data_IF_223808336403
#
_entry.id   IF_223808336403
#
_cell.length_a   1.000
_cell.length_b   1.000
_cell.length_c   1.000
_cell.angle_alpha   90.00
_cell.angle_beta   90.00
_cell.angle_gamma   90.00
#
_symmetry.space_group_name_H-M   'P 1'
#
loop_
_entity.id
_entity.type
_entity.pdbx_description
1 polymer ?
#
# COMPACT_ATOMS: atom_id res chain seq x y z
N UNK A 1 -21.16 37.90 -8.82
CA UNK A 1 -20.58 38.88 -9.32
C UNK A 1 -20.68 40.36 -8.63
N UNK A 2 -19.99 40.50 -8.13
CA UNK A 2 -18.76 41.42 -7.45
C UNK A 2 -17.69 41.80 -7.68
N UNK A 3 -17.10 42.81 -8.97
CA UNK A 3 -15.99 42.61 -9.86
C UNK A 3 -15.19 43.82 -8.54
N UNK A 4 -13.51 43.23 -8.03
CA UNK A 4 -12.81 44.67 -7.63
C UNK A 4 -11.78 45.13 -8.25
N UNK A 5 -12.35 46.29 -8.82
CA UNK A 5 -11.14 46.90 -9.96
C UNK A 5 -9.33 47.47 -8.77
N UNK A 6 -8.79 46.66 -9.06
CA UNK A 6 -7.64 47.44 -8.69
C UNK A 6 -6.85 48.80 -9.56
N UNK A 7 -6.64 49.80 -8.35
CA UNK A 7 -5.87 51.08 -9.35
C UNK A 7 -4.90 50.78 -9.22
N UNK A 8 -3.73 51.05 -10.43
CA UNK A 8 -2.58 50.98 -10.83
C UNK A 8 -2.26 52.58 -10.68
N UNK A 9 -1.59 53.22 -9.61
CA UNK A 9 -0.68 54.28 -9.64
C UNK A 9 0.59 54.56 -10.17
N UNK A 10 0.43 55.19 -11.06
CA UNK A 10 1.75 55.40 -12.25
C UNK A 10 2.31 56.65 -11.78
N UNK A 11 3.71 56.91 -11.22
CA UNK A 11 4.49 57.80 -11.12
C UNK A 11 5.63 57.90 -12.05
N UNK A 12 5.27 59.15 -12.37
CA UNK A 12 6.05 60.27 -13.34
C UNK A 12 7.20 60.97 -13.48
N UNK A 13 8.66 60.85 -13.99
CA UNK A 13 9.70 61.45 -13.59
C UNK A 13 9.79 62.57 -13.65
N UNK A 14 10.31 64.36 -12.82
CA UNK A 14 10.65 65.62 -13.43
C UNK A 14 11.39 65.80 -12.50
N UNK A 15 12.72 65.62 -13.03
CA UNK A 15 13.44 66.89 -13.37
C UNK A 15 13.78 67.62 -11.95
N UNK A 16 15.35 67.59 -11.97
CA UNK A 16 15.63 68.97 -11.14
C UNK A 16 17.61 69.00 -11.60
N UNK A 17 17.89 69.69 -12.76
CA UNK A 17 19.25 70.17 -13.45
C UNK A 17 19.78 71.31 -12.39
N UNK A 18 20.64 72.02 -11.81
CA UNK A 18 21.62 72.73 -11.36
C UNK A 18 22.89 72.50 -11.09
N UNK A 19 23.77 72.54 -11.78
CA UNK A 19 25.26 73.77 -11.58
C UNK A 19 25.52 74.07 -10.07
N UNK A 20 26.59 73.51 -10.19
CA UNK A 20 28.00 74.72 -9.89
C UNK A 20 29.41 74.25 -10.55
N UNK A 21 29.86 75.13 -11.07
CA UNK A 21 31.32 75.25 -11.72
C UNK A 21 31.87 76.29 -10.87
N UNK A 22 33.37 76.03 -10.61
CA UNK A 22 34.22 76.91 -10.39
C UNK A 22 35.18 76.69 -9.11
N UNK A 23 36.23 76.26 -9.61
CA UNK A 23 37.47 77.40 -9.89
C UNK A 23 38.56 77.31 -8.46
N UNK A 24 39.74 77.05 -9.18
CA UNK A 24 41.13 77.50 -8.88
C UNK A 24 41.99 76.47 -8.85
N UNK A 25 43.38 76.29 -9.59
CA UNK A 25 44.88 76.83 -9.46
C UNK A 25 45.63 77.44 -8.88
N UNK A 26 46.34 76.01 -8.65
CA UNK A 26 47.86 76.78 -8.81
C UNK A 26 48.49 76.72 -7.22
N UNK A 27 49.85 75.78 -7.16
CA UNK A 27 50.74 76.68 -6.70
C UNK A 27 51.84 75.09 -7.09
N UNK A 28 52.89 75.59 -7.72
CA UNK A 28 54.01 74.66 -8.35
C UNK A 28 55.49 75.58 -6.94
N UNK A 29 55.78 74.56 -6.89
CA UNK A 29 56.91 74.38 -5.93
C UNK A 29 57.79 73.55 -5.77
N UNK A 30 59.07 73.71 -6.72
CA UNK A 30 60.37 73.14 -6.91
C UNK A 30 60.88 73.48 -5.39
N UNK A 31 61.23 71.70 -5.15
CA UNK A 31 62.92 71.81 -4.11
C UNK A 31 63.29 70.35 -4.72
N UNK A 32 64.48 70.79 -5.23
CA UNK A 32 65.28 69.81 -5.50
C UNK A 32 66.11 68.85 -4.48
N UNK A 33 66.08 67.66 -4.20
CA UNK A 33 66.82 67.02 -3.06
C UNK A 33 67.27 65.94 -3.80
N UNK A 34 68.58 65.90 -3.94
CA UNK A 34 69.38 64.46 -3.97
C UNK A 34 68.89 62.93 -3.72
N UNK A 35 69.00 61.86 -5.23
CA UNK A 35 69.50 60.83 -4.84
C UNK A 35 70.18 60.18 -4.10
N UNK A 36 69.25 59.21 -2.89
CA UNK A 36 70.16 58.43 -2.22
C UNK A 36 69.56 56.91 -2.63
N UNK A 37 70.59 56.27 -3.26
CA UNK A 37 70.06 54.62 -3.72
C UNK A 37 69.68 53.77 -2.57
N UNK A 38 68.27 53.67 -2.40
CA UNK A 38 68.05 52.72 -1.37
C UNK A 38 67.58 51.55 -2.31
N UNK A 39 68.41 50.10 -2.26
CA UNK A 39 68.24 48.80 -2.80
C UNK A 39 66.98 48.83 -1.85
N UNK A 40 66.20 48.11 -2.96
CA UNK A 40 65.11 47.97 -2.44
C UNK A 40 65.10 46.18 -2.84
N UNK A 41 65.00 45.87 -1.46
CA UNK A 41 65.27 44.26 -1.21
C UNK A 41 63.94 43.80 -1.98
N UNK A 42 63.77 43.01 -2.64
CA UNK A 42 62.30 42.35 -2.79
C UNK A 42 62.44 41.08 -1.75
N UNK A 43 61.78 41.67 -0.90
CA UNK A 43 60.78 40.56 -0.15
C UNK A 43 60.52 39.78 -1.07
N UNK A 44 61.10 38.02 -1.16
CA UNK A 44 60.45 36.70 -1.71
C UNK A 44 58.96 37.27 -0.94
N UNK A 45 57.75 37.37 -0.81
CA UNK A 45 56.57 36.72 -0.39
C UNK A 45 56.51 35.76 -0.94
N UNK A 46 57.72 34.74 0.38
CA UNK A 46 56.78 33.50 0.43
C UNK A 46 55.53 32.98 0.99
N UNK A 47 54.69 32.33 0.03
CA UNK A 47 53.56 32.37 -0.36
C UNK A 47 53.13 30.98 0.33
N UNK A 48 53.04 31.93 1.73
CA UNK A 48 52.52 30.27 2.48
C UNK A 48 51.40 29.82 2.17
N UNK A 49 51.69 28.67 1.47
CA UNK A 49 50.42 27.48 0.97
C UNK A 49 49.61 27.65 2.59
N UNK A 50 48.14 27.87 2.43
CA UNK A 50 47.56 28.11 3.72
C UNK A 50 47.19 26.22 3.92
N UNK A 51 47.06 26.00 5.11
CA UNK A 51 47.11 24.43 5.83
C UNK A 51 45.10 24.46 6.12
N UNK A 52 44.55 23.48 4.94
CA UNK A 52 43.13 23.63 5.16
C UNK A 52 43.07 22.21 5.78
N UNK A 53 42.26 22.01 6.96
CA UNK A 53 41.81 20.93 7.40
C UNK A 53 40.73 20.13 6.50
N UNK A 54 40.78 18.79 6.29
CA UNK A 54 40.17 18.08 5.02
C UNK A 54 39.55 16.89 5.90
N UNK A 55 38.31 16.27 5.09
CA UNK A 55 37.40 15.07 5.25
C UNK A 55 37.37 14.19 4.51
N UNK A 56 37.84 13.11 4.37
CA UNK A 56 37.78 11.76 3.62
C UNK A 56 35.89 11.70 3.49
N UNK A 57 35.47 11.78 1.86
CA UNK A 57 34.10 11.75 1.45
C UNK A 57 33.67 10.14 1.23
N UNK A 58 32.86 10.00 2.38
CA UNK A 58 31.92 8.56 2.67
C UNK A 58 30.96 8.31 1.96
N UNK A 59 31.15 6.75 1.64
CA UNK A 59 29.88 6.31 0.81
C UNK A 59 29.09 5.52 1.80
N UNK A 60 27.85 5.31 2.16
CA UNK A 60 26.73 4.80 2.92
C UNK A 60 25.55 4.54 2.42
N UNK A 61 25.11 3.84 2.96
CA UNK A 61 23.37 3.11 2.34
C UNK A 61 22.53 3.34 3.78
N UNK A 62 22.08 4.94 3.65
CA UNK A 62 21.22 5.78 5.04
C UNK A 62 20.07 4.98 5.20
N UNK A 63 20.18 4.63 6.73
CA UNK A 63 18.98 3.89 6.88
C UNK A 63 18.38 5.23 7.57
N UNK A 64 16.47 5.09 7.35
CA UNK A 64 16.26 6.34 7.91
C UNK A 64 14.73 5.78 8.09
N UNK A 65 14.00 6.45 9.21
CA UNK A 65 12.91 6.31 9.68
C UNK A 65 11.54 7.20 9.04
N UNK A 66 10.36 6.33 8.33
CA UNK A 66 9.19 7.04 7.74
C UNK A 66 8.11 7.31 8.27
N UNK A 67 7.68 8.58 8.53
CA UNK A 67 6.30 8.11 9.79
C UNK A 67 5.64 8.39 8.91
N UNK A 68 4.22 7.47 8.81
CA UNK A 68 2.75 7.30 7.67
C UNK A 68 2.07 7.00 8.53
N UNK A 69 0.37 7.81 8.20
CA UNK A 69 -0.90 7.27 8.53
C UNK A 69 -1.09 5.96 7.65
N UNK A 70 -1.65 4.73 8.77
CA UNK A 70 -1.97 3.84 8.74
C UNK A 70 -3.58 3.56 9.17
N UNK A 71 -4.68 2.35 8.14
CA UNK A 71 -5.93 1.62 8.71
C UNK A 71 -5.51 0.49 9.36
N UNK A 72 -6.16 -0.05 10.17
CA UNK A 72 -6.18 -1.26 10.64
C UNK A 72 -7.63 -1.44 10.18
N UNK A 73 -7.64 -2.96 8.85
CA UNK A 73 -8.52 -3.19 8.61
C UNK A 73 -9.38 -4.80 8.91
N UNK A 74 -10.07 -4.92 9.24
CA UNK A 74 -10.23 -7.10 9.81
C UNK A 74 -9.30 -7.95 8.29
N UNK A 75 -9.13 -8.38 8.45
CA UNK A 75 -8.11 -9.97 7.99
C UNK A 75 -9.41 -10.10 6.77
N UNK A 76 -10.85 -10.46 7.32
CA UNK A 76 -11.36 -10.88 6.55
C UNK A 76 -12.91 -10.34 7.22
N UNK A 77 -13.85 -9.58 5.43
CA UNK A 77 -14.87 -9.00 5.90
C UNK A 77 -15.94 -9.18 4.81
N UNK A 78 -17.30 -9.99 5.16
CA UNK A 78 -17.78 -10.38 3.80
C UNK A 78 -19.33 -9.99 4.48
N UNK A 79 -19.96 -9.61 3.27
CA UNK A 79 -21.47 -9.31 3.57
C UNK A 79 -22.23 -10.42 3.21
N UNK A 80 -23.52 -10.71 4.00
CA UNK A 80 -24.02 -12.17 3.81
C UNK A 80 -25.25 -11.49 3.28
N UNK A 81 -25.62 -11.99 2.03
CA UNK A 81 -27.08 -12.09 1.31
C UNK A 81 -27.55 -13.53 1.27
N UNK A 82 -29.04 -12.97 1.16
CA UNK A 82 -29.56 -14.51 1.27
C UNK A 82 -29.93 -15.11 0.00
N UNK A 83 -29.04 -16.38 -0.28
CA UNK A 83 -29.53 -17.06 -1.77
C UNK A 83 -30.55 -17.40 -2.38
N UNK A 84 -32.17 -17.30 -1.43
CA UNK A 84 -33.44 -17.75 -1.66
C UNK A 84 -34.37 -16.64 -1.27
N UNK A 85 -35.21 -16.92 -1.81
CA UNK A 85 -36.39 -15.47 -1.06
C UNK A 85 -37.11 -15.99 0.11
N UNK A 86 -37.41 -15.54 0.92
CA UNK A 86 -37.96 -16.19 2.12
C UNK A 86 -38.42 -14.91 3.14
N UNK A 87 -39.37 -15.00 4.22
CA UNK A 87 -39.31 -14.43 5.32
C UNK A 87 -38.20 -14.99 6.80
N UNK A 88 -37.99 -13.60 7.44
CA UNK A 88 -36.67 -13.87 8.21
C UNK A 88 -37.56 -14.49 9.54
N UNK A 89 -37.55 -16.12 9.65
CA UNK A 89 -38.14 -16.42 10.46
C UNK A 89 -37.41 -16.29 12.41
N UNK A 90 -36.53 -16.25 11.96
CA UNK A 90 -35.38 -16.19 13.73
C UNK A 90 -33.92 -16.03 13.15
N UNK A 91 -33.59 -14.84 14.45
CA UNK A 91 -32.10 -14.57 14.53
C UNK A 91 -31.88 -15.27 15.89
N UNK A 92 -30.42 -15.72 15.38
CA UNK A 92 -29.54 -16.10 16.45
C UNK A 92 -28.85 -15.29 16.73
N UNK A 93 -28.25 -14.67 16.28
CA UNK A 93 -27.34 -13.41 16.79
C UNK A 93 -27.42 -11.94 16.13
N UNK A 94 -26.34 -11.08 16.91
CA UNK A 94 -27.04 -9.86 16.86
C UNK A 94 -25.48 -8.79 16.73
N UNK A 95 -25.78 -7.61 16.31
CA UNK A 95 -24.65 -6.55 16.38
C UNK A 95 -23.59 -6.87 17.05
N UNK A 96 -22.01 -6.97 16.91
CA UNK A 96 -21.83 -7.56 18.12
C UNK A 96 -21.30 -8.77 18.75
N UNK A 97 -22.13 -9.71 18.43
CA UNK A 97 -22.05 -11.22 18.49
C UNK A 97 -20.80 -11.31 18.14
N UNK A 98 -19.91 -12.66 19.02
CA UNK A 98 -19.13 -13.27 18.29
C UNK A 98 -19.54 -14.64 17.21
N UNK A 99 -19.18 -14.94 16.88
CA UNK A 99 -19.40 -15.98 15.70
C UNK A 99 -18.39 -17.28 15.83
N UNK A 100 -18.58 -18.41 15.06
CA UNK A 100 -18.16 -19.45 14.85
C UNK A 100 -17.90 -19.55 13.45
N UNK A 101 -17.57 -20.45 12.34
CA UNK A 101 -17.97 -20.39 11.16
C UNK A 101 -18.36 -22.23 11.22
N UNK A 102 -19.52 -22.24 10.21
CA UNK A 102 -20.38 -22.60 10.47
C UNK A 102 -21.54 -22.71 10.93
N UNK A 103 -21.90 -21.38 12.26
CA UNK A 103 -22.81 -21.08 13.00
C UNK A 103 -23.44 -20.81 12.28
N UNK A 104 -24.97 -21.01 12.95
CA UNK A 104 -26.65 -20.63 12.52
C UNK A 104 -26.56 -19.11 12.77
N UNK A 105 -27.03 -18.11 11.92
CA UNK A 105 -27.08 -16.64 11.99
C UNK A 105 -28.74 -17.02 12.12
N UNK A 106 -29.23 -17.16 11.11
CA UNK A 106 -30.66 -16.79 11.00
C UNK A 106 -31.03 -18.13 10.03
N UNK A 107 -32.75 -17.67 10.55
CA UNK A 107 -33.44 -19.37 9.58
C UNK A 107 -34.12 -18.83 8.75
N UNK A 108 -34.38 -18.82 7.55
CA UNK A 108 -35.69 -18.26 6.96
C UNK A 108 -36.35 -19.35 6.95
N UNK A 109 -38.07 -18.85 6.52
CA UNK A 109 -38.84 -19.65 6.21
C UNK A 109 -39.61 -18.95 4.86
N UNK A 110 -39.52 -20.62 3.78
CA UNK A 110 -39.92 -20.31 2.05
C UNK A 110 -40.83 -21.75 2.35
N UNK A 111 -42.22 -21.58 2.54
CA UNK A 111 -43.18 -22.73 2.65
C UNK A 111 -43.42 -23.63 0.82
N UNK A 112 -43.14 -22.62 0.16
CA UNK A 112 -42.72 -22.93 -1.46
C UNK A 112 -41.98 -23.98 -1.74
N UNK A 113 -40.61 -23.66 -1.42
CA UNK A 113 -39.73 -24.78 -1.20
C UNK A 113 -39.57 -25.84 -0.91
N UNK A 114 -39.94 -25.68 0.39
CA UNK A 114 -40.69 -27.08 0.97
C UNK A 114 -41.63 -27.99 0.59
N UNK A 115 -43.01 -27.68 -0.13
CA UNK A 115 -43.81 -28.17 -1.11
C UNK A 115 -43.10 -28.81 -2.42
N UNK A 116 -42.43 -27.74 -3.21
CA UNK A 116 -41.74 -28.05 -4.48
C UNK A 116 -40.90 -29.30 -4.00
N UNK A 117 -40.34 -29.41 -2.33
CA UNK A 117 -39.23 -30.35 -2.51
C UNK A 117 -39.90 -31.59 -2.01
N UNK A 118 -41.19 -31.69 -1.74
CA UNK A 118 -41.66 -32.36 -0.99
C UNK A 118 -42.92 -33.48 -2.62
N UNK A 119 -43.51 -32.57 -3.42
CA UNK A 119 -43.52 -32.79 -4.86
C UNK A 119 -42.07 -33.24 -5.46
N UNK A 120 -41.24 -33.19 -6.12
CA UNK A 120 -40.05 -33.79 -6.19
C UNK A 120 -39.27 -35.14 -6.30
N UNK A 121 -39.45 -35.08 -4.60
CA UNK A 121 -39.80 -36.37 -3.78
C UNK A 121 -40.42 -37.70 -4.19
N UNK A 122 -41.79 -37.11 -4.18
CA UNK A 122 -42.61 -37.86 -4.72
C UNK A 122 -42.31 -38.16 -6.22
N UNK A 123 -42.20 -37.91 -6.87
CA UNK A 123 -41.77 -37.72 -8.26
C UNK A 123 -41.10 -38.57 -8.78
N UNK A 124 -39.52 -38.30 -8.09
CA UNK A 124 -38.37 -39.40 -8.09
C UNK A 124 -38.78 -40.87 -7.68
N UNK A 125 -39.65 -40.91 -6.50
CA UNK A 125 -39.66 -42.18 -6.19
C UNK A 125 -41.05 -42.79 -6.91
N UNK A 126 -42.05 -42.07 -7.15
CA UNK A 126 -42.79 -42.61 -8.79
C UNK A 126 -42.05 -43.40 -9.78
N UNK A 127 -41.15 -42.49 -10.21
CA UNK A 127 -39.59 -43.64 -11.54
C UNK A 127 -39.01 -44.06 -10.61
N UNK A 128 -38.70 -44.22 -9.49
CA UNK A 128 -38.12 -45.37 -8.80
C UNK A 128 -38.99 -46.79 -8.88
N UNK A 129 -39.89 -46.52 -8.64
CA UNK A 129 -40.94 -48.16 -8.91
C UNK A 129 -41.36 -48.31 -10.37
N UNK A 130 -41.49 -47.79 -11.04
CA UNK A 130 -41.56 -48.02 -12.66
C UNK A 130 -40.56 -48.25 -12.77
N UNK A 131 -38.80 -48.25 -12.69
CA UNK A 131 -37.77 -48.66 -13.05
C UNK A 131 -37.50 -50.33 -11.57
N UNK A 132 -37.83 -50.22 -10.50
CA UNK A 132 -37.66 -51.56 -10.11
C UNK A 132 -39.14 -52.46 -11.11
N UNK A 133 -39.91 -51.95 -11.32
CA UNK A 133 -40.73 -53.04 -12.21
C UNK A 133 -40.31 -53.22 -13.43
N UNK A 134 -40.34 -52.47 -14.21
CA UNK A 134 -39.31 -52.85 -15.22
C UNK A 134 -38.38 -53.18 -15.14
N UNK A 135 -37.11 -53.48 -14.31
CA UNK A 135 -36.37 -54.31 -14.02
C UNK A 135 -36.50 -55.61 -13.67
N UNK A 136 -37.56 -55.36 -12.85
CA UNK A 136 -38.21 -57.17 -12.65
C UNK A 136 -38.83 -58.15 -13.74
N UNK A 137 -39.26 -57.38 -14.34
CA UNK A 137 -40.45 -57.61 -15.70
C UNK A 137 -38.78 -58.29 -16.72
N UNK A 138 -37.78 -57.53 -16.94
CA UNK A 138 -36.77 -58.06 -17.49
C UNK A 138 -36.04 -59.04 -16.87
N UNK A 139 -36.27 -59.44 -15.50
CA UNK A 139 -34.96 -60.14 -14.94
C UNK A 139 -36.68 -61.29 -15.25
N UNK A 140 -37.37 -61.38 -15.36
CA UNK A 140 -38.30 -62.44 -15.43
C UNK A 140 -38.37 -62.87 -16.87
N UNK A 141 -38.12 -62.07 -17.83
CA UNK A 141 -38.12 -62.38 -19.33
C UNK A 141 -36.86 -63.22 -19.90
N UNK A 142 -35.51 -62.81 -19.04
CA UNK A 142 -34.81 -63.35 -18.97
C UNK A 142 -34.31 -64.57 -18.65
N UNK A 143 -34.95 -64.64 -17.43
CA UNK A 143 -35.45 -66.61 -17.21
C UNK A 143 -36.12 -67.45 -17.92
N UNK A 144 -37.43 -66.45 -18.30
CA UNK A 144 -38.25 -67.48 -19.48
C UNK A 144 -37.32 -67.67 -20.61
N UNK A 145 -36.53 -67.36 -21.41
CA UNK A 145 -35.77 -66.93 -22.38
C UNK A 145 -34.36 -67.91 -22.49
N UNK A 146 -34.05 -68.14 -21.38
CA UNK A 146 -33.27 -69.70 -20.85
C UNK A 146 -33.95 -70.72 -21.03
N UNK A 147 -35.07 -71.02 -21.53
CA UNK A 147 -35.77 -72.36 -22.09
C UNK A 147 -35.80 -71.95 -23.60
N UNK A 148 -35.17 -72.76 -24.72
CA UNK A 148 -35.91 -72.58 -25.89
C UNK A 148 -36.35 -72.43 -26.54
N UNK A 149 -36.93 -70.85 -27.18
CA UNK A 149 -37.91 -70.47 -28.18
C UNK A 149 -38.99 -69.94 -27.30
N UNK A 150 -39.05 -69.77 -25.93
CA UNK A 150 -40.02 -69.02 -24.92
C UNK A 150 -40.10 -67.43 -25.01
N UNK A 151 -38.92 -66.77 -25.17
CA UNK A 151 -39.26 -65.75 -25.71
C UNK A 151 -38.46 -64.81 -26.71
N UNK A 152 -39.44 -64.35 -27.67
CA UNK A 152 -38.84 -63.22 -28.79
C UNK A 152 -37.47 -62.51 -28.69
N UNK A 153 -35.99 -62.85 -29.39
CA UNK A 153 -35.10 -61.71 -29.27
C UNK A 153 -35.51 -59.93 -29.05
N UNK A 154 -36.63 -59.81 -29.74
CA UNK A 154 -37.16 -58.12 -29.66
C UNK A 154 -37.64 -57.81 -28.51
N UNK A 155 -38.41 -58.78 -27.76
CA UNK A 155 -38.78 -58.56 -26.45
C UNK A 155 -38.06 -58.39 -25.36
N UNK A 156 -37.18 -58.86 -25.50
CA UNK A 156 -35.77 -58.99 -24.42
C UNK A 156 -35.06 -57.75 -24.90
N UNK A 157 -35.11 -57.08 -25.72
CA UNK A 157 -34.47 -55.77 -26.04
C UNK A 157 -35.81 -54.88 -26.29
N UNK A 158 -36.92 -54.63 -26.26
CA UNK A 158 -38.11 -53.85 -25.84
C UNK A 158 -37.51 -53.58 -24.24
N UNK A 159 -37.59 -54.98 -23.48
CA UNK A 159 -37.75 -54.79 -22.21
C UNK A 159 -36.32 -54.48 -21.54
N UNK A 160 -35.40 -54.34 -22.48
CA UNK A 160 -33.81 -54.03 -21.75
C UNK A 160 -33.89 -52.40 -22.25
N UNK A 161 -34.29 -52.04 -23.12
CA UNK A 161 -34.58 -50.41 -23.29
C UNK A 161 -35.63 -49.84 -22.69
N UNK A 162 -36.32 -50.12 -22.35
CA UNK A 162 -37.73 -49.62 -21.16
C UNK A 162 -36.68 -49.89 -19.74
N UNK A 163 -36.03 -50.23 -19.56
CA UNK A 163 -35.06 -50.55 -18.45
C UNK A 163 -33.98 -49.10 -17.95
N UNK A 164 -33.61 -48.97 -19.27
CA UNK A 164 -32.48 -48.25 -19.64
C UNK A 164 -33.61 -46.49 -19.49
N UNK A 165 -34.22 -46.53 -20.33
CA UNK A 165 -35.57 -45.01 -20.26
C UNK A 165 -35.75 -45.18 -18.70
N UNK A 166 -36.20 -46.11 -17.53
CA UNK A 166 -36.77 -45.88 -16.76
C UNK A 166 -35.85 -45.21 -15.54
N UNK A 167 -34.64 -46.17 -15.60
CA UNK A 167 -33.57 -45.68 -14.90
C UNK A 167 -33.21 -44.12 -15.50
N UNK A 168 -33.11 -43.63 -16.42
CA UNK A 168 -32.67 -42.48 -17.09
C UNK A 168 -33.10 -41.10 -16.17
N UNK A 169 -35.12 -41.82 -16.34
CA UNK A 169 -35.88 -41.10 -15.73
C UNK A 169 -36.01 -40.84 -14.41
N UNK A 170 -35.80 -41.66 -14.04
CA UNK A 170 -35.24 -41.87 -12.30
C UNK A 170 -34.14 -41.24 -12.10
N UNK A 171 -33.06 -40.78 -12.45
CA UNK A 171 -31.98 -40.65 -12.12
C UNK A 171 -31.82 -39.08 -12.22
N UNK A 172 -33.09 -38.35 -13.41
CA UNK A 172 -33.02 -37.03 -13.66
C UNK A 172 -34.35 -36.85 -12.50
N UNK A 173 -35.48 -37.43 -12.04
CA UNK A 173 -36.04 -36.98 -11.05
C UNK A 173 -35.16 -36.55 -9.72
N UNK A 174 -34.36 -37.41 -9.24
CA UNK A 174 -33.28 -37.79 -8.25
C UNK A 174 -32.64 -36.28 -8.33
N UNK A 175 -31.90 -36.32 -9.17
CA UNK A 175 -31.61 -34.98 -9.31
C UNK A 175 -31.72 -33.82 -9.47
N UNK A 176 -32.66 -33.61 -9.77
CA UNK A 176 -33.82 -32.47 -9.87
C UNK A 176 -34.24 -31.86 -8.21
N UNK A 177 -34.98 -33.53 -7.52
CA UNK A 177 -35.29 -33.22 -6.16
C UNK A 177 -33.96 -32.87 -5.23
N UNK A 178 -33.09 -33.29 -5.56
CA UNK A 178 -31.28 -32.85 -5.01
C UNK A 178 -30.96 -31.60 -5.09
N UNK A 179 -31.43 -30.93 -6.47
CA UNK A 179 -31.45 -29.45 -6.83
C UNK A 179 -32.19 -28.55 -6.02
N UNK A 180 -33.69 -28.60 -5.37
CA UNK A 180 -34.10 -28.03 -4.71
C UNK A 180 -34.03 -28.40 -2.96
N UNK A 181 -33.52 -30.01 -2.98
CA UNK A 181 -32.96 -30.14 -1.48
C UNK A 181 -31.31 -28.82 -1.03
N UNK A 182 -31.07 -28.64 -2.02
CA UNK A 182 -29.82 -27.73 -1.96
C UNK A 182 -30.26 -26.63 -1.51
N UNK A 183 -31.56 -25.97 -2.46
CA UNK A 183 -32.05 -24.99 -2.31
C UNK A 183 -32.67 -24.37 -0.91
N UNK A 184 -33.19 -25.59 -0.07
CA UNK A 184 -33.77 -25.61 1.09
C UNK A 184 -32.64 -25.43 2.16
N UNK A 185 -31.35 -25.82 2.00
CA UNK A 185 -30.43 -25.78 2.75
C UNK A 185 -29.81 -24.34 3.02
N UNK A 186 -30.22 -23.36 2.00
CA UNK A 186 -29.53 -22.10 1.81
C UNK A 186 -30.83 -21.25 2.73
N UNK A 187 -31.80 -21.71 2.87
CA UNK A 187 -32.95 -21.16 4.57
C UNK A 187 -32.11 -21.13 5.68
N UNK A 188 -31.21 -21.70 5.44
CA UNK A 188 -30.14 -21.88 6.98
C UNK A 188 -29.09 -21.02 6.64
N UNK A 189 -28.76 -19.49 7.14
CA UNK A 189 -27.96 -18.34 6.86
C UNK A 189 -26.64 -18.32 7.99
N UNK A 190 -25.25 -19.10 7.48
CA UNK A 190 -24.27 -19.50 8.15
C UNK A 190 -23.34 -18.57 8.34
N UNK A 191 -22.45 -18.56 9.26
CA UNK A 191 -21.12 -17.74 9.11
C UNK A 191 -20.14 -18.97 8.63
N UNK A 192 -19.07 -17.91 7.55
CA UNK A 192 -18.33 -18.21 6.39
C UNK A 192 -17.22 -18.60 7.76
N UNK A 193 -16.52 -17.76 8.34
CA UNK A 193 -15.34 -17.63 9.20
C UNK A 193 -16.13 -17.23 10.81
N UNK A 194 -14.54 -17.61 11.58
CA UNK A 194 -14.70 -16.68 12.86
C UNK A 194 -14.75 -15.54 12.39
N UNK A 195 -15.73 -15.07 13.78
CA UNK A 195 -16.11 -13.14 13.45
C UNK A 195 -16.49 -12.84 14.19
N UNK A 196 -17.13 -11.33 13.86
CA UNK A 196 -17.99 -10.10 14.77
C UNK A 196 -18.91 -10.02 13.77
N UNK A 197 -20.09 -9.86 14.17
CA UNK A 197 -21.17 -9.46 13.43
C UNK A 197 -20.93 -7.78 13.47
N UNK A 198 -20.76 -7.44 12.35
CA UNK A 198 -20.57 -6.08 12.56
C UNK A 198 -21.88 -4.75 12.19
N UNK A 199 -22.78 -5.72 11.01
CA UNK A 199 -24.44 -5.15 10.74
C UNK A 199 -25.28 -6.14 10.56
N UNK A 200 -26.53 -6.01 11.28
CA UNK A 200 -27.83 -6.58 11.23
C UNK A 200 -28.63 -5.87 10.56
N UNK A 201 -29.15 -5.85 9.29
CA UNK A 201 -29.95 -4.80 8.30
C UNK A 201 -31.64 -5.32 8.29
N UNK A 202 -31.75 -6.70 8.84
CA UNK A 202 -32.92 -7.17 8.81
C UNK A 202 -33.95 -7.09 10.26
N UNK A 203 -35.10 -7.28 10.55
CA UNK A 203 -35.70 -8.21 11.72
C UNK A 203 -36.25 -9.16 11.05
N UNK A 204 -37.01 -9.72 12.80
CA UNK A 204 -37.97 -10.96 12.47
C UNK A 204 -39.43 -10.49 11.37
N UNK A 205 -39.68 -11.47 10.53
CA UNK A 205 -40.73 -11.27 9.95
C UNK A 205 -40.42 -10.79 8.20
N UNK A 206 -38.97 -9.96 7.92
CA UNK A 206 -38.66 -9.40 7.15
C UNK A 206 -38.75 -10.04 5.74
N UNK A 207 -39.55 -9.59 4.50
CA UNK A 207 -39.17 -10.55 3.48
C UNK A 207 -37.43 -10.39 3.19
N UNK A 208 -36.57 -10.87 2.67
CA UNK A 208 -35.58 -11.04 2.16
C UNK A 208 -35.38 -11.84 1.26
N UNK A 209 -34.61 -11.32 0.27
CA UNK A 209 -34.56 -12.32 -1.92
C UNK A 209 -32.86 -12.04 -1.85
N UNK A 210 -32.75 -12.90 -3.10
CA UNK A 210 -31.79 -12.78 -4.06
C UNK A 210 -31.11 -11.73 -3.89
N UNK A 211 -29.63 -11.42 -3.78
CA UNK A 211 -28.88 -10.20 -3.74
C UNK A 211 -29.15 -9.34 -5.12
N UNK A 212 -29.95 -8.15 -6.10
CA UNK A 212 -29.40 -7.90 -6.81
C UNK A 212 -28.44 -6.39 -6.66
N UNK A 213 -28.05 -5.79 -7.88
CA UNK A 213 -27.32 -4.83 -7.74
C UNK A 213 -27.66 -3.95 -6.63
N UNK A 214 -28.49 -3.32 -5.83
CA UNK A 214 -29.15 -2.61 -5.14
C UNK A 214 -29.14 -3.49 -3.23
N UNK A 215 -28.68 -4.96 -3.42
CA UNK A 215 -29.65 -5.45 -2.24
C UNK A 215 -28.85 -5.49 -0.94
N UNK A 216 -29.23 -5.07 0.46
CA UNK A 216 -28.95 -4.79 1.19
C UNK A 216 -28.45 -6.42 1.94
N UNK A 217 -27.39 -6.10 2.76
CA UNK A 217 -26.79 -7.42 3.26
C UNK A 217 -27.66 -7.95 4.08
N UNK A 218 -27.91 -9.05 4.69
CA UNK A 218 -28.61 -9.50 5.86
C UNK A 218 -27.47 -9.57 7.15
N UNK A 219 -26.48 -9.57 6.94
CA UNK A 219 -24.99 -9.64 7.97
C UNK A 219 -24.05 -8.96 7.35
N UNK A 220 -23.25 -8.23 8.18
CA UNK A 220 -22.14 -8.30 7.84
C UNK A 220 -21.31 -9.04 8.86
N UNK A 221 -19.53 -9.79 8.32
CA UNK A 221 -19.06 -10.64 9.64
C UNK A 221 -17.92 -9.83 9.15
N UNK A 222 -17.22 -9.62 10.09
CA UNK A 222 -15.51 -9.02 10.05
C UNK A 222 -15.11 -9.78 11.41
N UNK A 223 -13.38 -10.27 10.82
CA UNK A 223 -12.51 -11.64 11.56
C UNK A 223 -11.74 -10.43 12.05
N UNK A 224 -11.81 -10.28 13.75
CA UNK A 224 -11.04 -9.21 14.42
C UNK A 224 -10.18 -10.05 14.93
N UNK A 225 -9.90 -11.29 15.31
CA UNK A 225 -8.71 -12.02 15.50
C UNK A 225 -6.77 -12.00 15.20
N UNK A 226 -7.55 -11.45 13.82
CA UNK A 226 -6.45 -11.26 12.87
C UNK A 226 -7.10 -9.43 12.27
N UNK A 227 -5.92 -8.45 12.02
CA UNK A 227 -6.31 -7.19 11.53
C UNK A 227 -5.38 -7.22 10.51
N UNK A 228 -5.58 -6.66 9.59
CA UNK A 228 -4.42 -5.93 8.21
C UNK A 228 -4.09 -4.54 8.51
N UNK A 229 -3.13 -3.82 8.43
CA UNK A 229 -2.61 -2.91 8.71
C UNK A 229 -2.43 -2.50 7.11
N UNK A 230 -2.89 -1.30 6.55
CA UNK A 230 -2.70 -0.44 5.43
C UNK A 230 -2.34 0.62 5.34
N UNK A 231 -0.98 0.53 4.57
CA UNK A 231 -0.33 1.73 4.47
C UNK A 231 0.18 2.50 3.13
N UNK A 232 -0.40 3.75 2.79
CA UNK A 232 0.06 4.13 1.19
C UNK A 232 1.37 4.67 1.54
N UNK A 233 2.56 4.28 1.16
CA UNK A 233 3.67 4.41 0.87
C UNK A 233 4.17 5.36 -0.27
N UNK A 234 4.53 6.42 -0.43
CA UNK A 234 5.03 7.44 -1.20
C UNK A 234 5.68 6.55 -2.08
N UNK A 235 5.77 6.90 -3.68
CA UNK A 235 7.00 6.28 -4.91
C UNK A 235 8.20 6.64 -4.58
N UNK A 236 8.66 6.90 -3.87
CA UNK A 236 9.99 7.88 -4.18
C UNK A 236 10.45 6.62 -2.97
N UNK A 237 9.62 6.38 -1.92
CA UNK A 237 10.32 5.32 -0.44
C UNK A 237 9.85 3.69 -1.02
N UNK A 238 9.27 3.78 -2.17
CA UNK A 238 8.37 2.30 -2.48
C UNK A 238 9.63 1.18 -3.07
N UNK A 239 10.82 1.57 -3.13
CA UNK A 239 12.01 0.71 -3.68
C UNK A 239 12.79 0.47 -2.81
N UNK A 240 12.20 1.18 -1.12
CA UNK A 240 13.27 0.60 -0.09
C UNK A 240 12.16 0.01 0.92
N UNK A 241 10.83 -0.94 0.67
CA UNK A 241 10.70 -1.68 1.28
C UNK A 241 11.12 -2.96 0.72
N UNK A 242 11.10 -3.85 1.70
CA UNK A 242 12.00 -5.29 1.76
C UNK A 242 10.86 -6.19 2.47
N UNK A 243 10.78 -7.44 1.94
CA UNK A 243 9.71 -8.50 3.10
C UNK A 243 10.36 -8.17 4.67
N UNK A 244 11.51 -7.86 5.07
CA UNK A 244 11.90 -7.98 6.07
C UNK A 244 11.47 -6.40 6.84
N UNK A 245 11.58 -5.26 6.14
CA UNK A 245 11.03 -4.11 6.68
C UNK A 245 10.52 -4.33 8.30
N UNK A 246 11.44 -3.78 8.86
CA UNK A 246 10.64 -3.67 10.53
C UNK A 246 9.77 -2.53 10.70
N UNK A 247 8.40 -3.00 11.14
CA UNK A 247 7.11 -1.95 11.18
C UNK A 247 7.07 -1.97 12.99
N UNK A 248 6.85 -0.92 13.38
CA UNK A 248 6.38 -0.35 14.66
C UNK A 248 5.29 0.90 14.02
N UNK A 249 4.11 1.05 15.09
CA UNK A 249 2.91 1.13 15.13
C UNK A 249 2.39 1.74 16.10
N UNK A 250 1.82 2.67 16.71
CA UNK A 250 0.76 3.56 17.67
C UNK A 250 -0.59 3.54 17.41
N UNK A 251 -1.73 3.15 18.56
CA UNK A 251 -2.49 3.81 17.94
C UNK A 251 -3.33 4.31 18.84
N UNK A 252 -4.19 5.01 18.98
CA UNK A 252 -4.24 6.59 19.72
C UNK A 252 -4.98 6.42 20.92
N UNK A 253 -5.90 5.52 20.57
CA UNK A 253 -6.67 4.90 21.93
C UNK A 253 -5.89 4.00 23.04
N UNK A 254 -4.87 3.83 22.51
CA UNK A 254 -3.99 3.01 23.61
C UNK A 254 -2.43 3.83 23.59
N UNK A 255 -2.44 4.91 24.56
CA UNK A 255 -1.49 5.62 24.28
C UNK A 255 -0.44 4.95 25.30
N UNK A 256 1.29 5.17 24.42
CA UNK A 256 2.40 4.37 25.36
C UNK A 256 2.80 2.90 24.92
N UNK A 257 1.77 2.08 24.24
CA UNK A 257 1.66 0.80 23.75
C UNK A 257 2.32 1.04 22.15
N UNK A 258 3.39 0.09 22.07
CA UNK A 258 3.47 -0.23 21.04
C UNK A 258 3.45 -1.27 20.22
N UNK A 259 2.90 -1.42 19.05
CA UNK A 259 2.96 -2.54 18.40
C UNK A 259 3.59 -2.92 17.41
N UNK A 260 3.89 -4.44 16.92
CA UNK A 260 4.53 -4.78 15.67
C UNK A 260 4.18 -5.17 14.40
N UNK A 261 4.27 -5.33 13.66
CA UNK A 261 3.72 -6.14 12.37
C UNK A 261 5.06 -6.38 11.42
N UNK A 262 4.15 -7.08 10.77
CA UNK A 262 5.58 -7.76 9.55
C UNK A 262 4.84 -7.66 7.75
N UNK A 263 5.67 -6.81 6.72
CA UNK A 263 5.35 -7.22 5.91
C UNK A 263 4.61 -8.43 5.35
N UNK A 264 3.47 -8.21 4.73
CA UNK A 264 2.79 -9.34 4.19
C UNK A 264 2.21 -9.16 2.48
N UNK A 265 2.31 -8.54 2.44
CA UNK A 265 1.35 -7.82 1.05
C UNK A 265 2.21 -6.55 0.31
N UNK A 266 2.72 -6.57 -0.72
CA UNK A 266 3.08 -5.32 -1.37
C UNK A 266 2.05 -5.29 -2.61
N UNK A 267 1.04 -4.25 -3.06
CA UNK A 267 0.26 -4.04 -4.29
C UNK A 267 1.42 -4.24 -5.66
N UNK A 268 2.73 -3.48 -5.34
CA UNK A 268 3.64 -3.37 -6.68
C UNK A 268 3.09 -2.77 -7.87
N UNK A 269 1.90 -2.49 -7.56
CA UNK A 269 1.16 -1.69 -8.30
C UNK A 269 0.81 0.19 -7.94
N UNK A 270 1.37 1.04 -8.54
CA UNK A 270 1.18 2.61 -8.03
C UNK A 270 -0.65 3.27 -8.04
N UNK A 271 -0.74 3.98 -7.29
CA UNK A 271 -2.11 4.55 -6.81
C UNK A 271 -1.90 5.73 -8.14
N UNK A 272 -2.06 6.23 -9.02
CA UNK A 272 -1.61 7.41 -9.78
C UNK A 272 -2.46 8.61 -9.08
N UNK A 273 -3.21 8.51 -8.62
CA UNK A 273 -4.11 9.55 -8.12
C UNK A 273 -3.26 9.99 -6.83
N UNK A 274 -2.76 9.13 -5.68
CA UNK A 274 -1.86 9.41 -4.39
C UNK A 274 -0.30 9.09 -4.83
N UNK A 275 -0.01 8.91 -5.65
CA UNK A 275 1.55 9.06 -5.93
C UNK A 275 2.05 7.80 -4.89
N UNK A 276 1.40 6.68 -4.69
CA UNK A 276 1.75 6.14 -3.39
C UNK A 276 1.70 4.30 -3.95
N UNK A 277 2.58 3.17 -3.21
CA UNK A 277 2.07 2.15 -3.14
C UNK A 277 1.53 1.38 -1.83
N UNK A 278 0.05 0.96 -1.93
CA UNK A 278 -0.27 0.36 -0.73
C UNK A 278 0.66 -0.89 -0.21
N UNK A 279 0.75 -1.01 0.95
CA UNK A 279 1.60 -1.84 1.34
C UNK A 279 0.60 -2.74 2.94
N UNK A 280 0.52 -3.79 2.99
CA UNK A 280 -0.08 -4.27 3.92
C UNK A 280 0.73 -5.44 4.64
N UNK A 281 0.57 -5.20 6.05
CA UNK A 281 0.77 -6.02 7.36
C UNK A 281 0.27 -6.41 8.16
N UNK A 282 0.17 -7.86 8.46
CA UNK A 282 -0.50 -8.65 9.22
C UNK A 282 -0.09 -8.28 10.61
N UNK A 283 -1.32 -8.31 11.31
CA UNK A 283 -1.40 -7.81 12.95
C UNK A 283 -1.72 -9.25 13.59
N UNK A 284 -1.55 -9.84 13.94
CA UNK A 284 -1.96 -10.16 15.43
C UNK A 284 -2.97 -10.12 16.14
N UNK A 285 -4.39 -10.19 16.67
CA UNK A 285 -5.01 -9.49 17.15
C UNK A 285 -6.11 -10.60 18.08
N UNK A 286 -5.34 -11.94 18.57
CA UNK A 286 -6.26 -12.33 19.37
C UNK A 286 -6.20 -12.44 20.48
N UNK A 287 -5.67 -11.52 21.14
CA UNK A 287 -5.97 -10.88 22.59
C UNK A 287 -7.45 -9.20 22.23
N UNK A 288 -7.55 -9.78 21.27
CA UNK A 288 -8.59 -8.61 21.10
C UNK A 288 -8.40 -7.16 21.14
N UNK A 289 -6.91 -6.93 21.46
CA UNK A 289 -6.70 -5.36 21.96
C UNK A 289 -6.74 -4.03 20.90
N UNK A 290 -7.19 -4.37 19.33
CA UNK A 290 -7.50 -3.61 18.72
C UNK A 290 -8.55 -3.44 17.77
N UNK A 291 -9.13 -2.74 17.21
CA UNK A 291 -10.21 -3.03 16.29
C UNK A 291 -10.35 -2.34 15.03
N UNK A 292 -11.20 -3.06 13.86
CA UNK A 292 -10.63 -2.62 12.81
C UNK A 292 -11.63 -1.35 12.25
N UNK A 293 -10.95 -0.93 11.59
CA UNK A 293 -10.92 1.02 11.46
C UNK A 293 -10.75 1.77 12.60
N UNK A 294 -9.28 1.52 13.12
CA UNK A 294 -8.31 2.21 13.87
C UNK A 294 -7.57 2.86 13.00
N UNK A 295 -7.17 4.28 13.09
CA UNK A 295 -6.19 4.84 12.43
C UNK A 295 -4.58 4.45 13.17
N UNK A 296 -3.94 4.12 12.61
CA UNK A 296 -2.32 4.00 13.44
C UNK A 296 -1.17 5.40 12.83
N UNK A 297 -0.36 5.34 13.91
CA UNK A 297 0.99 5.81 13.19
C UNK A 297 2.07 5.15 13.00
N UNK A 298 2.13 4.93 11.97
CA UNK A 298 3.20 3.85 11.72
C UNK A 298 4.74 4.42 11.09
N UNK A 299 5.58 3.82 11.74
CA UNK A 299 6.96 4.12 11.84
C UNK A 299 7.76 2.97 10.69
N UNK A 300 8.19 3.01 10.08
CA UNK A 300 9.07 2.28 8.89
C UNK A 300 10.42 2.35 8.97
N UNK A 301 11.72 1.35 8.87
CA UNK A 301 12.59 1.74 9.33
C UNK A 301 13.31 0.80 7.50
N UNK A 302 13.20 1.84 6.75
CA UNK A 302 14.09 2.04 5.67
C UNK A 302 15.58 1.98 5.11
N UNK A 303 15.77 1.28 4.60
CA UNK A 303 17.27 1.55 4.17
C UNK A 303 17.33 2.11 2.14
N UNK A 304 18.15 3.04 1.82
CA UNK A 304 18.02 3.08 0.29
C UNK A 304 18.42 2.39 -0.49
N UNK A 305 18.32 1.81 -1.31
CA UNK A 305 18.75 0.25 -2.20
C UNK A 305 20.32 0.71 -2.43
N UNK A 306 20.47 2.06 -3.13
CA UNK A 306 21.71 3.01 -3.34
C UNK A 306 22.85 3.13 -2.65
N UNK A 307 23.82 2.84 -2.43
CA UNK A 307 25.01 3.69 -2.14
C UNK A 307 25.00 5.11 -1.72
N UNK A 308 25.10 6.08 -1.29
CA UNK A 308 25.25 7.86 -1.16
C UNK A 308 26.64 7.83 -0.99
N UNK A 309 26.99 9.42 -1.16
CA UNK A 309 28.23 9.84 -0.88
C UNK A 309 27.83 11.04 0.38
N UNK A 310 28.58 11.12 1.18
CA UNK A 310 28.30 11.95 2.30
C UNK A 310 29.50 12.38 2.66
N UNK A 311 29.17 13.84 3.38
CA UNK A 311 30.45 14.66 3.57
C UNK A 311 30.05 15.58 4.93
N UNK A 312 31.60 15.90 5.74
CA UNK A 312 30.82 16.66 6.81
C UNK A 312 29.85 17.62 6.50
N UNK A 313 28.79 18.07 6.93
CA UNK A 313 27.78 18.77 6.87
C UNK A 313 28.12 20.66 6.83
N UNK A 314 29.50 20.55 7.94
CA UNK A 314 30.13 21.64 8.02
C UNK A 314 31.06 22.23 6.28
N UNK A 315 30.78 21.06 5.17
CA UNK A 315 32.04 21.30 3.81
C UNK A 315 30.91 21.80 3.11
N UNK A 316 29.72 22.12 3.39
CA UNK A 316 28.72 22.20 2.62
C UNK A 316 27.94 23.44 2.08
N UNK A 317 28.73 24.24 1.34
CA UNK A 317 28.58 25.83 1.12
C UNK A 317 27.44 26.50 0.39
N UNK A 318 26.42 27.03 0.96
CA UNK A 318 25.41 27.48 0.53
C UNK A 318 25.64 28.97 -0.26
N UNK A 319 25.73 29.23 -1.29
CA UNK A 319 26.25 30.89 -1.58
C UNK A 319 25.17 31.24 -2.50
N UNK A 320 25.21 32.50 -3.31
CA UNK A 320 24.28 32.91 -4.01
C UNK A 320 24.63 32.45 -5.29
N UNK A 321 25.19 31.62 -5.60
CA UNK A 321 26.02 31.34 -6.96
C UNK A 321 25.79 29.29 -6.58
N UNK A 322 24.87 29.60 -5.94
CA UNK A 322 24.13 27.89 -5.36
C UNK A 322 25.13 27.11 -4.37
N UNK A 323 25.02 25.61 -4.06
CA UNK A 323 25.54 24.76 -3.22
C UNK A 323 26.54 23.98 -3.82
N UNK A 324 27.35 24.05 -3.02
CA UNK A 324 28.62 23.50 -3.74
C UNK A 324 29.60 23.00 -2.78
N UNK A 325 30.40 22.37 -2.72
CA UNK A 325 31.53 21.43 -1.51
C UNK A 325 33.01 21.93 -2.33
N UNK A 326 34.04 22.17 -1.73
CA UNK A 326 35.52 22.37 -2.29
C UNK A 326 36.21 20.97 -1.86
N UNK A 327 36.21 20.33 -3.19
CA UNK A 327 37.63 19.27 -3.00
C UNK A 327 38.77 19.75 -3.28
N UNK A 328 39.72 19.15 -2.88
CA UNK A 328 40.81 19.22 -3.06
C UNK A 328 41.81 18.00 -3.79
N UNK A 329 42.31 18.43 -4.93
CA UNK A 329 42.55 17.66 -5.87
C UNK A 329 44.10 18.14 -6.43
N UNK A 330 45.04 17.56 -6.22
CA UNK A 330 46.68 17.69 -6.56
C UNK A 330 47.13 19.46 -5.62
N UNK A 331 46.84 19.14 -4.30
CA UNK A 331 47.05 20.37 -3.71
C UNK A 331 45.99 22.01 -4.28
N UNK A 332 45.39 21.61 -4.94
CA UNK A 332 44.51 23.03 -5.58
C UNK A 332 43.02 22.56 -5.24
N UNK A 333 42.75 23.73 -4.48
CA UNK A 333 40.57 23.45 -4.39
C UNK A 333 40.14 23.90 -5.81
N UNK A 334 39.16 22.79 -5.89
CA UNK A 334 38.19 22.86 -6.57
C UNK A 334 36.95 22.96 -6.34
N UNK A 335 35.82 23.59 -6.92
CA UNK A 335 34.68 23.97 -6.54
C UNK A 335 33.79 22.62 -7.26
N UNK A 336 32.92 22.27 -6.47
CA UNK A 336 32.41 21.01 -7.39
C UNK A 336 30.69 21.15 -6.46
N UNK A 337 29.73 21.62 -7.66
CA UNK A 337 28.26 21.79 -7.83
C UNK A 337 27.58 20.34 -7.08
N UNK A 338 26.97 21.03 -5.98
CA UNK A 338 26.09 19.81 -5.37
C UNK A 338 24.46 20.16 -5.19
N UNK A 339 23.89 18.94 -4.95
CA UNK A 339 22.92 18.84 -4.28
C UNK A 339 22.35 18.04 -3.49
N UNK A 340 21.97 18.80 -2.47
CA UNK A 340 21.66 18.69 -0.87
C UNK A 340 20.83 17.15 -0.84
N UNK A 341 20.88 15.89 -0.10
CA UNK A 341 20.09 15.39 -0.09
C UNK A 341 19.62 15.11 1.77
N UNK A 342 19.82 14.33 2.29
CA UNK A 342 19.35 13.57 4.20
C UNK A 342 20.01 14.28 5.00
N UNK A 343 20.28 14.58 5.63
CA UNK A 343 21.45 15.45 6.83
C UNK A 343 21.13 13.92 7.49
N UNK A 344 22.25 14.03 8.47
CA UNK A 344 22.35 12.60 9.75
C UNK A 344 22.92 13.60 10.76
N UNK A 345 23.12 13.64 11.45
CA UNK A 345 24.26 14.35 12.76
C UNK A 345 24.80 15.10 11.82
N UNK A 346 25.88 15.43 11.82
CA UNK A 346 27.48 15.93 11.54
C UNK A 346 27.32 15.86 9.81
N UNK A 347 26.86 14.54 9.11
CA UNK A 347 27.22 14.63 8.01
C UNK A 347 25.91 15.17 7.11
N UNK A 348 26.22 15.31 5.69
CA UNK A 348 25.15 15.81 4.94
C UNK A 348 25.41 14.75 3.71
N UNK A 349 24.26 14.31 2.97
CA UNK A 349 23.88 13.86 2.07
C UNK A 349 24.02 14.54 0.36
N UNK A 350 25.05 14.22 -0.21
CA UNK A 350 25.53 15.54 -1.13
C UNK A 350 25.61 14.46 -2.83
N UNK A 351 24.51 15.31 -3.40
CA UNK A 351 24.38 14.40 -5.64
C UNK A 351 25.21 15.35 -5.77
N UNK A 352 26.49 14.78 -7.18
CA UNK A 352 27.25 16.05 -7.26
C UNK A 352 28.69 14.54 -8.20
N UNK A 353 29.30 15.43 -8.97
CA UNK A 353 30.44 14.71 -9.19
C UNK A 353 31.75 14.35 -8.57
N UNK A 354 31.16 13.89 -7.37
CA UNK A 354 32.46 13.83 -6.03
C UNK A 354 32.10 11.92 -5.77
N UNK A 355 33.21 11.20 -5.39
CA UNK A 355 33.81 9.89 -5.48
C UNK A 355 33.76 9.32 -4.15
N UNK A 356 33.77 7.91 -3.68
CA UNK A 356 34.64 7.90 -2.37
C UNK A 356 36.18 8.33 -2.01
N UNK A 357 36.22 8.27 -1.15
CA UNK A 357 37.75 8.99 -0.40
C UNK A 357 38.29 10.35 -1.24
N UNK A 358 37.41 11.37 -2.21
CA UNK A 358 37.92 12.31 -2.42
C UNK A 358 38.07 12.82 -1.24
N UNK A 359 38.96 14.26 -0.97
CA UNK A 359 38.89 14.55 0.20
C UNK A 359 38.38 16.21 0.01
N UNK A 360 37.71 17.20 0.84
CA UNK A 360 36.44 18.26 0.72
C UNK A 360 37.35 18.66 1.99
N UNK A 361 37.18 19.89 1.26
CA UNK A 361 37.13 21.15 3.05
C UNK A 361 36.45 20.81 3.97
N UNK A 362 37.21 20.79 4.93
CA UNK A 362 36.24 20.51 6.81
C UNK A 362 35.31 21.44 6.66
N UNK A 363 35.76 22.64 6.64
CA UNK A 363 34.45 24.03 6.76
C UNK A 363 34.90 24.63 5.75
N UNK A 364 33.48 24.65 4.66
CA UNK A 364 33.78 25.03 3.23
C UNK A 364 33.43 26.93 3.54
N UNK A 365 34.43 27.49 2.94
CA UNK A 365 34.12 28.74 3.25
C UNK A 365 34.32 29.42 1.66
N UNK A 366 33.49 30.64 1.28
CA UNK A 366 33.26 31.49 0.13
C UNK A 366 34.71 31.69 -0.10
N UNK A 367 35.35 32.46 0.84
CA UNK A 367 36.84 33.06 0.58
C UNK A 367 37.87 32.46 -0.07
N UNK A 368 37.54 30.82 -0.15
CA UNK A 368 38.80 29.33 -0.90
C UNK A 368 38.32 30.13 -2.36
N UNK A 369 38.95 30.39 -2.94
CA UNK A 369 39.00 31.15 -4.53
C UNK A 369 39.24 29.42 -5.00
N UNK A 370 39.07 28.82 -6.30
CA UNK A 370 39.39 27.85 -6.81
C UNK A 370 40.67 27.94 -7.48
N UNK A 371 41.62 26.77 -7.97
CA UNK A 371 42.48 26.66 -7.78
C UNK A 371 43.36 27.35 -7.15
N UNK A 372 43.34 27.79 -5.85
CA UNK A 372 43.91 27.88 -4.50
C UNK A 372 44.86 26.93 -4.03
N UNK A 373 46.19 27.38 -4.46
CA UNK A 373 46.64 25.95 -3.92
C UNK A 373 46.99 25.89 -2.40
N UNK A 374 46.69 24.64 -2.15
CA UNK A 374 46.33 24.35 -0.14
C UNK A 374 47.39 23.24 0.02
N UNK A 375 47.73 23.27 1.19
CA UNK A 375 48.15 22.23 1.72
C UNK A 375 47.11 21.33 2.67
N UNK A 376 46.44 20.25 2.39
CA UNK A 376 45.46 19.52 3.08
C UNK A 376 46.18 18.84 4.46
N UNK A 377 45.32 18.93 5.67
CA UNK A 377 45.25 18.63 6.70
C UNK A 377 44.34 17.26 7.20
N UNK A 378 44.75 16.21 7.12
CA UNK A 378 43.86 15.49 7.97
C UNK A 378 43.30 15.48 9.25
N UNK A 379 42.33 16.02 9.06
CA UNK A 379 41.72 15.54 10.54
C UNK A 379 41.52 14.16 11.28
#
# INVERSE_FOLDING_TARGET
>A
MISYKMKRKQYSPSVVRGVFYAVILVTLGACTGRAENTEVSQEEQQVTVPKVPVASVQVDQPEYTLSLPGELQPYEQVDIYPKVKGFLKALHVDRGSQVKKGQVLATLEAPEVNQQLSAAKAQAQKLYEDFVYSKQALKRLQQAAAKDGAVAAIELDRASTKVRSDSAAYVAAKASASSISAMREYLTIKAPFDGVITARNFSVGALVGEAGSQATPLFSVAQQSRLRLVVAVPEKHAQSLDEETPLSFKVSNRPGKVFHAKLSRNSKVLNQKLRSVNVEFDVDNREQALSGGEYAQVQLKLQRPDSTVWVPASSVVNAQSGVFVLKVENDAVKRVPVVEGMRRENLQEVFGNIKAGDLVVLKGSEELKEESKVQPVKN
#
